data_IF_809437996114
#
_entry.id   IF_809437996114
#
_cell.length_a   1.000
_cell.length_b   1.000
_cell.length_c   1.000
_cell.angle_alpha   90.00
_cell.angle_beta   90.00
_cell.angle_gamma   90.00
#
_symmetry.space_group_name_H-M   'P 1'
#
loop_
_entity.id
_entity.type
_entity.pdbx_description
1 polymer ?
#
# COMPACT_ATOMS: atom_id res chain seq x y z
N UNK A 1 9.86 19.61 -16.86
CA UNK A 1 10.28 18.63 -17.21
C UNK A 1 9.82 17.20 -16.61
N UNK A 2 9.68 17.49 -14.95
CA UNK A 2 8.92 16.23 -14.21
C UNK A 2 8.09 15.57 -14.17
N UNK A 3 7.05 16.44 -15.14
CA UNK A 3 5.71 16.20 -15.69
C UNK A 3 5.79 15.42 -16.38
N UNK A 4 6.88 14.95 -17.18
CA UNK A 4 7.13 14.25 -18.20
C UNK A 4 8.09 12.71 -18.38
N UNK A 5 8.09 12.73 -17.07
CA UNK A 5 8.57 11.53 -16.63
C UNK A 5 8.01 10.38 -15.91
N UNK A 6 6.36 10.68 -15.85
CA UNK A 6 5.03 10.54 -14.66
C UNK A 6 5.66 9.43 -13.89
N UNK A 7 7.07 9.38 -12.86
CA UNK A 7 7.21 8.96 -11.73
C UNK A 7 5.98 8.55 -10.94
N UNK A 8 5.30 8.97 -10.58
CA UNK A 8 3.49 8.67 -10.16
C UNK A 8 3.36 7.89 -10.51
N UNK A 9 2.77 8.05 -11.97
CA UNK A 9 2.06 6.62 -13.12
C UNK A 9 2.98 5.23 -12.62
N UNK A 10 4.29 5.02 -12.78
CA UNK A 10 4.60 4.24 -12.58
C UNK A 10 5.10 3.39 -12.00
N UNK A 11 5.24 3.95 -10.24
CA UNK A 11 4.85 3.72 -8.92
C UNK A 11 3.95 3.35 -8.66
N UNK A 12 2.82 4.09 -9.29
CA UNK A 12 1.33 3.26 -9.00
C UNK A 12 1.06 1.65 -9.43
N UNK A 13 1.58 1.96 -10.68
CA UNK A 13 1.15 0.48 -11.78
C UNK A 13 2.16 -0.64 -10.89
N UNK A 14 2.98 -0.14 -10.65
CA UNK A 14 4.36 -1.26 -9.58
C UNK A 14 3.56 -1.81 -8.54
N UNK A 15 2.95 -0.87 -7.41
CA UNK A 15 1.70 -1.33 -6.23
C UNK A 15 0.63 -2.23 -6.52
N UNK A 16 0.18 -1.35 -7.88
CA UNK A 16 -0.97 -2.87 -8.45
C UNK A 16 -0.72 -3.91 -8.75
N UNK A 17 0.17 -4.28 -9.22
CA UNK A 17 0.62 -5.21 -9.92
C UNK A 17 1.77 -6.09 -8.73
N UNK A 18 2.25 -5.20 -7.25
CA UNK A 18 2.61 -6.26 -6.27
C UNK A 18 1.93 -6.62 -5.34
N UNK A 19 1.02 -5.75 -5.15
CA UNK A 19 -0.55 -5.95 -3.63
C UNK A 19 -0.88 -7.21 -3.78
N UNK A 20 -1.95 -7.90 -5.46
CA UNK A 20 -2.18 -9.10 -5.09
C UNK A 20 -1.50 -10.47 -4.85
N UNK A 21 -0.13 -10.12 -5.20
CA UNK A 21 1.18 -11.01 -4.83
C UNK A 21 1.54 -11.06 -3.33
N UNK A 22 1.93 -9.64 -2.61
CA UNK A 22 1.95 -9.62 -1.28
C UNK A 22 1.20 -10.13 -0.63
N UNK A 23 -0.72 -9.94 -0.69
CA UNK A 23 -1.54 -10.67 0.21
C UNK A 23 -1.54 -11.96 -0.06
N UNK A 24 -1.45 -12.87 -1.42
CA UNK A 24 -1.77 -13.86 -1.19
C UNK A 24 -0.30 -14.63 -0.61
N UNK A 25 0.85 -14.43 -0.56
CA UNK A 25 2.05 -14.68 0.47
C UNK A 25 1.95 -14.47 1.43
N UNK A 26 1.10 -13.62 1.94
CA UNK A 26 1.48 -13.65 3.47
C UNK A 26 0.13 -14.15 3.99
N UNK A 27 -0.92 -14.33 3.96
CA UNK A 27 -1.93 -15.41 3.93
C UNK A 27 -1.43 -16.51 3.93
N UNK A 28 -0.55 -16.79 2.74
CA UNK A 28 -0.07 -18.15 3.12
C UNK A 28 0.53 -18.43 3.86
N UNK A 29 1.49 -17.58 4.54
CA UNK A 29 2.43 -17.47 5.56
C UNK A 29 1.66 -17.78 6.54
N UNK A 30 0.45 -16.85 6.97
CA UNK A 30 -0.22 -16.63 7.60
C UNK A 30 -0.94 -17.96 8.53
N UNK A 31 -1.80 -19.05 6.95
CA UNK A 31 -2.41 -20.28 7.74
C UNK A 31 -1.44 -21.37 7.57
N UNK A 32 0.06 -21.53 7.09
CA UNK A 32 1.05 -22.21 6.90
C UNK A 32 1.49 -22.31 8.28
N UNK A 33 1.54 -20.72 9.25
CA UNK A 33 2.43 -20.84 10.53
C UNK A 33 1.39 -21.40 11.37
N UNK A 34 -0.14 -20.72 11.10
CA UNK A 34 -1.35 -20.99 12.32
C UNK A 34 -1.53 -22.44 12.14
N UNK A 35 -1.22 -23.35 10.92
CA UNK A 35 -1.11 -24.83 11.16
C UNK A 35 0.09 -25.07 11.72
N UNK A 36 0.76 -24.77 11.86
CA UNK A 36 2.16 -25.36 12.48
C UNK A 36 3.73 -25.84 11.06
N UNK A 37 3.33 -25.26 10.36
CA UNK A 37 3.78 -25.50 8.81
C UNK A 37 5.48 -24.49 8.97
N UNK A 38 6.46 -24.74 8.76
CA UNK A 38 7.91 -24.16 8.58
C UNK A 38 8.21 -23.87 6.90
N UNK A 39 9.61 -23.25 7.12
CA UNK A 39 9.97 -23.25 5.91
C UNK A 39 10.77 -24.21 5.45
N UNK A 40 10.35 -25.11 4.22
CA UNK A 40 11.28 -26.46 3.62
C UNK A 40 12.56 -26.17 3.67
N UNK A 41 13.32 -26.67 4.19
CA UNK A 41 14.75 -26.26 3.82
C UNK A 41 15.22 -27.99 2.96
N UNK A 42 14.55 -29.37 3.37
CA UNK A 42 14.68 -30.02 2.16
C UNK A 42 13.61 -30.69 1.70
N UNK A 43 13.51 -30.71 0.43
CA UNK A 43 12.74 -31.32 -0.46
C UNK A 43 13.14 -32.51 -0.85
N UNK A 44 13.81 -33.36 -0.25
CA UNK A 44 14.29 -34.59 -0.33
C UNK A 44 13.57 -35.33 0.45
N UNK A 45 13.03 -35.08 1.48
CA UNK A 45 12.45 -35.57 2.46
C UNK A 45 10.76 -35.32 2.93
N UNK A 46 9.74 -36.09 3.15
CA UNK A 46 8.70 -35.69 3.16
C UNK A 46 8.56 -34.56 4.04
N UNK A 47 7.51 -33.80 3.48
CA UNK A 47 7.03 -31.97 3.85
C UNK A 47 5.26 -32.15 4.33
N UNK A 48 5.06 -31.23 4.85
CA UNK A 48 3.26 -31.30 5.27
C UNK A 48 2.88 -29.95 4.62
N UNK A 49 1.72 -29.75 4.34
CA UNK A 49 0.75 -28.69 3.64
C UNK A 49 0.98 -27.50 4.04
N UNK A 50 1.01 -27.55 5.13
CA UNK A 50 1.44 -26.01 5.80
C UNK A 50 2.79 -25.99 5.85
N UNK A 51 3.72 -26.62 5.49
CA UNK A 51 4.94 -25.91 5.28
C UNK A 51 5.51 -26.06 3.76
N UNK A 52 4.85 -26.73 3.14
CA UNK A 52 4.17 -25.64 1.58
C UNK A 52 3.83 -24.52 1.52
N UNK A 53 2.77 -24.25 2.11
CA UNK A 53 1.91 -22.90 2.29
C UNK A 53 3.29 -21.93 2.84
N UNK A 54 3.77 -22.30 3.74
CA UNK A 54 4.96 -21.42 4.62
C UNK A 54 6.17 -21.09 3.47
N UNK A 55 6.14 -21.80 2.97
CA UNK A 55 7.11 -21.79 1.86
C UNK A 55 7.05 -20.94 0.25
N UNK A 56 6.07 -21.61 0.18
CA UNK A 56 5.56 -20.67 -0.99
C UNK A 56 5.39 -19.31 -0.93
N UNK A 57 4.81 -18.73 0.32
CA UNK A 57 4.50 -17.39 0.21
C UNK A 57 5.96 -16.91 1.04
N UNK A 58 6.23 -17.78 1.48
CA UNK A 58 8.37 -16.95 1.49
C UNK A 58 8.66 -16.62 0.23
N UNK A 59 8.67 -17.38 -0.70
CA UNK A 59 8.78 -17.51 -2.16
C UNK A 59 8.73 -16.49 -2.80
N UNK A 60 6.87 -16.02 -2.28
CA UNK A 60 6.35 -15.16 -2.82
C UNK A 60 6.79 -13.61 -2.61
N UNK A 61 6.97 -13.43 -1.29
CA UNK A 61 7.63 -12.67 -0.74
C UNK A 61 9.04 -12.36 -0.97
N UNK A 62 9.75 -12.86 -1.54
CA UNK A 62 11.01 -12.62 -2.33
C UNK A 62 11.08 -12.19 -3.93
N UNK A 63 9.42 -12.62 -4.91
CA UNK A 63 9.63 -12.06 -5.94
C UNK A 63 9.27 -10.21 -5.85
N UNK A 64 8.95 -9.79 -4.62
CA UNK A 64 8.22 -8.41 -4.32
C UNK A 64 9.42 -8.06 -5.42
N UNK A 65 10.40 -7.41 -4.81
CA UNK A 65 11.35 -6.66 -5.77
C UNK A 65 11.58 -7.04 -7.25
N UNK A 66 11.66 -8.12 -7.62
CA UNK A 66 11.70 -8.50 -9.28
C UNK A 66 10.49 -7.70 -9.31
N UNK A 67 9.15 -8.12 -8.95
CA UNK A 67 7.91 -7.63 -9.44
C UNK A 67 7.56 -6.05 -9.63
N UNK A 68 7.75 -5.58 -8.98
CA UNK A 68 7.71 -4.23 -8.73
C UNK A 68 8.98 -3.08 -9.83
N UNK A 69 10.29 -3.70 -9.68
CA UNK A 69 10.75 -3.41 -11.24
C UNK A 69 10.49 -3.81 -12.22
N UNK A 70 10.39 -5.20 -12.96
CA UNK A 70 9.37 -5.35 -13.75
C UNK A 70 8.22 -5.04 -13.93
N UNK A 71 7.51 -4.26 -13.31
CA UNK A 71 5.88 -3.67 -13.56
C UNK A 71 6.51 -1.67 -13.81
N UNK A 72 7.70 -1.24 -13.33
CA UNK A 72 8.17 -0.33 -12.89
C UNK A 72 8.64 -0.02 -14.52
N UNK A 73 9.52 -0.98 -14.93
CA UNK A 73 10.02 -1.33 -16.48
C UNK A 73 8.76 -1.58 -17.68
N UNK A 74 8.02 -1.90 -17.63
CA UNK A 74 7.22 -2.17 -18.29
C UNK A 74 6.44 -0.73 -18.55
N UNK A 75 6.09 -0.30 -17.53
CA UNK A 75 4.98 0.62 -17.48
C UNK A 75 5.97 2.30 -18.18
N UNK A 76 7.30 1.62 -18.15
CA UNK A 76 7.74 2.89 -18.86
C UNK A 76 8.55 2.43 -20.34
N UNK A 77 8.34 0.94 -20.53
CA UNK A 77 9.37 0.59 -21.97
C UNK A 77 8.45 -0.41 -22.50
N UNK A 78 6.99 -1.39 -22.04
CA UNK A 78 6.66 -2.05 -22.52
C UNK A 78 7.48 -3.06 -22.13
N UNK A 79 6.19 -4.85 -22.90
CA UNK A 79 6.81 -5.43 -22.83
C UNK A 79 8.71 -6.01 -22.56
N UNK A 80 9.30 -5.23 -23.54
CA UNK A 80 11.03 -5.32 -23.58
C UNK A 80 11.12 -5.11 -21.95
N UNK A 81 10.58 -4.22 -21.15
CA UNK A 81 10.82 -4.20 -19.94
C UNK A 81 10.47 -5.02 -18.85
N UNK A 82 10.47 -6.12 -19.16
CA UNK A 82 9.75 -6.55 -18.28
C UNK A 82 10.71 -7.90 -17.47
N UNK A 83 12.16 -8.56 -19.13
CA UNK A 83 12.57 -9.44 -18.10
C UNK A 83 13.95 -8.19 -17.66
N UNK A 84 14.51 -7.54 -18.23
CA UNK A 84 15.48 -6.78 -17.30
C UNK A 84 15.11 -6.07 -16.12
N UNK A 85 13.95 -5.71 -16.02
CA UNK A 85 13.78 -5.47 -14.84
C UNK A 85 13.19 -6.25 -13.60
N UNK A 86 12.76 -7.69 -14.22
CA UNK A 86 12.90 -8.69 -12.68
C UNK A 86 14.29 -8.79 -12.77
N UNK A 87 15.04 -8.84 -13.58
CA UNK A 87 16.70 -9.09 -13.02
C UNK A 87 17.27 -8.29 -12.26
N UNK A 88 17.06 -6.81 -12.47
CA UNK A 88 17.64 -5.82 -11.47
C UNK A 88 16.61 -5.90 -10.20
N UNK A 89 15.52 -6.30 -10.10
CA UNK A 89 15.12 -6.79 -8.77
C UNK A 89 15.10 -7.93 -8.23
N UNK A 90 15.85 -9.10 -8.98
CA UNK A 90 16.11 -10.36 -8.53
C UNK A 90 17.35 -9.67 -7.89
N UNK A 91 18.21 -8.95 -8.36
CA UNK A 91 19.70 -8.38 -7.89
C UNK A 91 19.05 -7.47 -6.96
N UNK A 92 18.84 -6.67 -6.63
CA UNK A 92 18.12 -5.70 -5.66
C UNK A 92 17.56 -6.83 -4.11
N UNK A 93 17.29 -7.57 -4.75
CA UNK A 93 16.61 -8.64 -3.57
C UNK A 93 18.00 -9.42 -2.99
N UNK A 94 18.88 -9.89 -3.85
CA UNK A 94 19.51 -10.85 -3.19
C UNK A 94 21.25 -9.94 -2.41
N UNK A 95 21.26 -8.62 -3.07
CA UNK A 95 22.29 -7.70 -2.37
C UNK A 95 21.96 -7.05 -1.43
N UNK A 96 20.86 -7.08 -0.78
CA UNK A 96 19.65 -6.87 -0.05
C UNK A 96 19.38 -5.02 0.01
N UNK A 97 19.37 -4.69 -1.64
CA UNK A 97 18.75 -3.57 -1.76
C UNK A 97 16.83 -3.44 -1.68
N UNK A 98 16.38 -4.43 -1.27
CA UNK A 98 14.69 -4.83 -1.25
C UNK A 98 14.05 -3.94 -2.12
N UNK A 99 13.11 -3.26 -1.57
CA UNK A 99 12.36 -2.16 -1.97
C UNK A 99 12.60 -1.41 -2.66
N UNK A 100 13.48 -0.54 -2.08
CA UNK A 100 13.92 0.41 -2.78
C UNK A 100 14.97 0.04 -3.98
N UNK A 101 15.71 -1.02 -3.79
CA UNK A 101 16.14 -1.24 -5.26
C UNK A 101 15.61 -1.67 -6.17
N UNK A 102 14.42 -2.57 -5.61
CA UNK A 102 13.26 -2.78 -6.67
C UNK A 102 12.35 -1.60 -7.58
N UNK A 103 12.40 -0.22 -6.60
CA UNK A 103 11.78 0.79 -7.31
C UNK A 103 13.05 1.61 -8.39
N UNK A 104 14.10 1.44 -7.88
CA UNK A 104 14.96 2.44 -8.29
C UNK A 104 15.48 2.04 -9.59
N UNK A 105 15.94 0.53 -9.33
CA UNK A 105 16.49 -0.52 -10.60
C UNK A 105 15.29 -0.41 -11.50
N UNK A 106 13.76 -0.45 -11.08
CA UNK A 106 13.15 -0.31 -12.08
C UNK A 106 12.64 0.94 -12.94
N UNK A 107 13.19 2.05 -12.41
CA UNK A 107 12.71 3.17 -12.91
C UNK A 107 14.04 3.29 -13.99
N UNK A 108 15.66 2.78 -13.93
CA UNK A 108 16.76 3.14 -14.21
C UNK A 108 16.68 2.02 -15.64
N UNK A 109 16.40 0.83 -14.79
CA UNK A 109 15.79 0.05 -16.03
C UNK A 109 14.96 0.43 -17.12
N UNK A 110 13.79 0.59 -17.25
CA UNK A 110 12.48 1.40 -17.61
C UNK A 110 13.32 2.17 -18.59
N UNK A 111 13.74 3.71 -18.10
CA UNK A 111 14.39 4.32 -19.12
C UNK A 111 15.93 4.07 -19.97
N UNK A 112 16.66 2.70 -19.41
CA UNK A 112 17.71 2.50 -19.95
C UNK A 112 16.95 1.62 -21.90
N UNK A 113 15.54 0.80 -21.15
CA UNK A 113 14.98 0.22 -22.14
C UNK A 113 14.67 0.82 -23.23
N UNK A 114 13.77 2.08 -22.76
CA UNK A 114 13.20 3.08 -23.92
C UNK A 114 14.39 3.91 -24.35
N UNK A 115 15.22 4.23 -23.56
CA UNK A 115 16.85 4.45 -25.03
C UNK A 115 17.21 3.67 -25.30
N UNK A 116 17.53 2.22 -25.05
CA UNK A 116 17.93 1.29 -26.61
C UNK A 116 16.90 1.46 -27.21
N UNK A 117 15.36 0.87 -26.94
CA UNK A 117 14.65 0.80 -27.84
C UNK A 117 14.77 1.90 -28.73
N UNK A 118 14.67 3.60 -28.81
CA UNK A 118 14.79 4.06 -29.43
C UNK A 118 16.30 4.44 -30.50
N UNK A 119 16.96 4.28 -30.13
CA UNK A 119 18.75 4.32 -30.41
C UNK A 119 19.07 2.75 -31.47
N UNK A 120 18.94 1.85 -30.74
CA UNK A 120 19.57 0.61 -31.53
C UNK A 120 18.93 0.41 -32.95
N UNK A 121 19.20 0.29 -33.99
CA UNK A 121 18.82 0.16 -34.99
C UNK A 121 18.97 -1.33 -35.42
N UNK A 122 18.70 -2.36 -36.20
CA UNK A 122 18.75 -3.73 -36.76
C UNK A 122 18.28 -3.23 -38.21
N UNK A 123 18.84 -4.43 -38.71
CA UNK A 123 17.82 -4.73 -40.31
C UNK A 123 17.21 -5.36 -40.03
N UNK A 124 16.08 -4.94 -41.36
CA UNK A 124 14.52 -5.54 -41.62
C UNK A 124 14.30 -6.51 -41.58
N UNK A 125 15.23 -8.01 -41.48
CA UNK A 125 14.82 -9.28 -41.15
C UNK A 125 14.88 -9.44 -39.42
N UNK A 126 15.54 -8.40 -38.89
CA UNK A 126 16.18 -8.74 -37.40
C UNK A 126 14.99 -7.64 -36.35
N UNK A 127 14.01 -6.82 -36.89
CA UNK A 127 13.21 -6.08 -36.04
C UNK A 127 12.48 -6.71 -35.64
N UNK A 128 11.97 -8.54 -35.43
CA UNK A 128 11.20 -8.90 -34.56
C UNK A 128 12.04 -9.75 -33.50
N UNK A 129 13.49 -9.78 -33.80
CA UNK A 129 14.45 -9.74 -32.17
C UNK A 129 14.95 -8.90 -31.66
N UNK A 130 14.35 -7.15 -32.22
CA UNK A 130 15.09 -6.43 -31.62
C UNK A 130 14.13 -6.74 -30.05
N UNK A 131 12.87 -6.43 -29.84
CA UNK A 131 12.39 -6.76 -28.76
C UNK A 131 12.26 -7.58 -28.03
N UNK A 132 12.86 -8.90 -28.76
CA UNK A 132 12.50 -10.31 -27.97
C UNK A 132 13.48 -10.39 -27.17
N UNK A 133 15.10 -10.29 -28.04
CA UNK A 133 16.42 -10.77 -27.38
C UNK A 133 17.28 -9.54 -27.45
N UNK A 134 17.38 -8.73 -28.76
CA UNK A 134 18.49 -8.06 -28.53
C UNK A 134 18.40 -7.13 -27.08
N UNK A 135 17.09 -6.26 -27.15
CA UNK A 135 16.99 -4.95 -26.16
C UNK A 135 16.72 -5.57 -24.50
N UNK A 136 16.45 -6.67 -24.65
CA UNK A 136 16.20 -7.76 -23.22
C UNK A 136 18.20 -7.82 -22.91
N UNK A 137 18.34 -8.81 -23.55
CA UNK A 137 19.66 -9.20 -23.16
C UNK A 137 21.00 -7.71 -22.79
N UNK A 138 20.97 -6.53 -23.87
CA UNK A 138 21.61 -5.46 -23.52
C UNK A 138 21.47 -4.98 -22.30
N UNK A 139 20.26 -4.53 -22.39
CA UNK A 139 19.54 -4.02 -21.01
C UNK A 139 19.75 -4.50 -20.08
N UNK A 140 19.68 -5.96 -19.84
CA UNK A 140 19.59 -6.55 -18.38
C UNK A 140 21.78 -6.93 -18.32
N UNK A 141 22.16 -7.12 -19.38
CA UNK A 141 24.08 -6.66 -19.37
C UNK A 141 24.63 -5.45 -18.72
N UNK A 142 23.75 -4.63 -19.14
CA UNK A 142 24.34 -3.48 -18.61
C UNK A 142 23.38 -2.86 -17.15
N UNK A 143 22.49 -3.51 -16.95
CA UNK A 143 21.81 -3.14 -15.78
C UNK A 143 22.69 -4.03 -14.66
N UNK A 144 22.84 -5.36 -14.81
CA UNK A 144 23.83 -6.35 -14.09
C UNK A 144 24.68 -5.62 -13.62
N UNK A 145 25.88 -4.91 -14.71
CA UNK A 145 26.78 -3.93 -14.47
C UNK A 145 26.66 -2.85 -13.31
N UNK A 146 25.65 -1.93 -13.65
CA UNK A 146 24.96 -1.09 -12.84
C UNK A 146 24.86 -1.11 -11.26
N UNK A 147 23.86 -2.55 -11.06
CA UNK A 147 23.13 -2.73 -10.41
C UNK A 147 24.11 -3.61 -9.56
N UNK A 148 24.96 -4.20 -9.59
CA UNK A 148 25.88 -4.95 -8.72
C UNK A 148 27.01 -3.48 -8.58
N UNK A 149 27.60 -3.22 -9.39
CA UNK A 149 28.82 -2.25 -9.33
C UNK A 149 28.84 -1.11 -8.84
N UNK A 150 27.58 -0.12 -9.28
CA UNK A 150 27.98 0.72 -9.18
C UNK A 150 26.52 1.92 -8.31
N UNK A 151 25.66 1.54 -8.57
CA UNK A 151 24.30 1.88 -7.71
C UNK A 151 23.91 0.68 -6.75
N UNK A 152 23.87 -0.20 -6.76
CA UNK A 152 23.11 -1.61 -5.75
C UNK A 152 24.27 -0.91 -4.07
N UNK A 153 24.95 -1.17 -3.95
CA UNK A 153 25.94 -0.81 -2.67
C UNK A 153 25.04 0.34 -2.24
N UNK A 154 25.56 1.72 -2.86
CA UNK A 154 24.73 3.09 -2.36
C UNK A 154 23.28 2.81 -1.91
N UNK A 155 22.48 1.70 -2.73
CA UNK A 155 21.29 1.83 -2.18
C UNK A 155 21.08 0.55 -0.77
N UNK A 156 21.67 -0.33 -0.78
CA UNK A 156 22.05 -1.15 -0.10
C UNK A 156 22.25 -0.17 1.82
N UNK A 157 23.44 0.72 1.35
CA UNK A 157 23.44 1.51 2.28
C UNK A 157 22.95 2.24 2.76
N UNK A 158 21.37 3.13 1.92
CA UNK A 158 20.12 3.54 1.85
C UNK A 158 19.47 3.10 2.77
N UNK A 159 18.83 1.38 2.24
CA UNK A 159 17.87 0.76 3.12
C UNK A 159 18.76 0.88 4.39
N UNK A 160 20.02 0.11 4.53
CA UNK A 160 20.99 -0.30 6.14
C UNK A 160 20.35 0.96 6.62
N UNK A 161 20.91 2.25 6.48
CA UNK A 161 20.79 3.73 7.39
C UNK A 161 19.01 3.31 7.44
N UNK A 162 17.92 3.77 6.65
CA UNK A 162 16.61 3.70 6.85
C UNK A 162 16.01 2.74 8.38
N UNK A 163 16.45 1.24 8.00
CA UNK A 163 15.99 -0.07 8.41
C UNK A 163 16.72 0.01 10.00
N UNK A 164 18.10 1.02 9.99
CA UNK A 164 19.04 0.64 11.67
C UNK A 164 18.28 2.32 12.40
N UNK A 165 17.37 3.17 11.18
CA UNK A 165 16.89 4.65 11.74
C UNK A 165 15.28 4.04 12.74
N UNK A 166 15.18 3.08 11.55
CA UNK A 166 13.56 2.94 12.67
C UNK A 166 13.39 1.61 13.84
N UNK A 167 14.34 0.75 13.20
CA UNK A 167 14.92 -0.09 14.56
C UNK A 167 15.29 0.79 15.95
N UNK A 168 16.07 1.57 15.55
CA UNK A 168 16.63 2.77 16.72
C UNK A 168 15.68 3.31 17.47
N UNK A 169 14.16 4.13 16.95
CA UNK A 169 13.56 4.37 16.87
C UNK A 169 13.20 3.91 18.74
N UNK A 170 13.31 4.52 19.99
CA UNK A 170 12.65 3.91 21.29
C UNK A 170 11.50 5.17 22.01
N UNK A 171 10.73 4.91 22.72
CA UNK A 171 10.22 5.72 23.30
C UNK A 171 8.88 6.87 22.36
N UNK A 172 9.44 7.87 22.55
CA UNK A 172 8.65 9.31 21.71
C UNK A 172 8.86 8.96 20.39
N UNK A 173 10.22 8.79 19.73
CA UNK A 173 10.43 8.40 18.98
C UNK A 173 9.38 7.77 18.02
N UNK A 174 8.76 6.43 18.28
CA UNK A 174 8.51 5.75 17.82
C UNK A 174 6.61 6.29 17.71
N UNK A 175 6.42 6.87 19.03
CA UNK A 175 5.21 7.09 19.00
C UNK A 175 4.68 8.69 17.73
N UNK A 176 5.54 9.39 17.45
CA UNK A 176 5.73 10.39 16.57
C UNK A 176 5.84 9.74 15.35
N UNK A 177 6.81 9.16 15.04
CA UNK A 177 6.53 8.31 13.65
C UNK A 177 5.38 8.04 13.18
N UNK A 178 4.37 6.79 14.21
CA UNK A 178 3.37 6.16 14.10
C UNK A 178 2.35 7.21 13.59
N UNK A 179 2.38 8.26 14.33
CA UNK A 179 1.23 9.24 14.38
C UNK A 179 1.40 9.98 13.18
N UNK A 180 2.74 10.28 12.52
CA UNK A 180 2.62 11.32 11.11
C UNK A 180 2.35 9.69 10.28
N UNK A 181 2.68 8.55 10.40
CA UNK A 181 2.05 7.27 9.17
C UNK A 181 0.64 7.44 9.30
N UNK A 182 0.05 7.56 10.41
CA UNK A 182 -1.55 7.19 10.75
C UNK A 182 -2.29 8.25 9.92
N UNK A 183 -1.42 9.41 10.44
CA UNK A 183 -2.20 10.76 10.46
C UNK A 183 -2.24 11.10 8.60
N UNK A 184 -1.28 10.38 7.67
CA UNK A 184 -0.88 10.90 6.73
C UNK A 184 -1.92 9.63 6.05
N UNK A 185 -2.06 8.40 6.29
CA UNK A 185 -2.51 6.94 5.82
C UNK A 185 -4.27 7.50 6.03
N UNK A 186 -4.49 8.18 6.88
CA UNK A 186 -6.18 8.42 6.75
C UNK A 186 -6.78 9.60 6.23
N UNK A 187 -5.72 10.52 5.61
CA UNK A 187 -5.45 11.93 5.21
C UNK A 187 -6.72 12.32 4.07
N UNK A 188 -6.89 11.58 3.12
CA UNK A 188 -7.60 11.20 2.16
C UNK A 188 -8.55 10.16 1.85
N UNK A 189 -8.57 9.46 2.82
CA UNK A 189 -9.51 8.29 2.72
C UNK A 189 -9.59 7.36 1.24
N UNK A 190 -7.89 6.95 1.22
CA UNK A 190 -7.72 6.13 -0.16
C UNK A 190 -7.21 6.89 -1.19
N UNK A 191 -6.50 7.95 -0.85
CA UNK A 191 -6.57 9.11 -2.14
C UNK A 191 -4.81 8.79 -2.38
N UNK A 192 -4.39 10.42 -2.73
CA UNK A 192 -2.77 10.01 -3.21
C UNK A 192 -1.88 9.99 -1.95
N UNK A 193 -2.33 10.83 -0.88
CA UNK A 193 -1.82 10.56 0.43
C UNK A 193 -1.67 9.12 1.05
N UNK A 194 -2.69 8.85 0.95
CA UNK A 194 -2.76 7.67 1.94
C UNK A 194 -1.84 6.60 0.76
N UNK A 195 -2.07 6.59 -0.13
CA UNK A 195 -1.02 5.38 -1.47
C UNK A 195 0.50 5.72 -1.66
N UNK A 196 1.12 7.11 -1.00
CA UNK A 196 2.01 7.31 -0.92
C UNK A 196 2.60 6.54 1.03
N UNK A 197 1.95 6.62 1.65
CA UNK A 197 1.64 6.25 2.99
C UNK A 197 1.87 5.07 3.21
N UNK A 198 1.18 4.06 2.35
CA UNK A 198 0.73 2.84 2.29
C UNK A 198 2.23 2.63 1.62
N UNK A 199 2.66 2.69 0.55
CA UNK A 199 3.68 2.68 -0.24
C UNK A 199 5.00 2.50 0.51
N UNK A 200 5.24 3.09 1.39
CA UNK A 200 6.43 3.30 2.27
C UNK A 200 5.99 2.24 3.30
N UNK A 201 4.67 1.88 3.98
CA UNK A 201 4.48 0.92 4.96
C UNK A 201 4.73 -0.77 4.14
N UNK A 202 4.30 -0.63 2.88
CA UNK A 202 4.42 -1.92 2.23
C UNK A 202 5.75 -2.37 1.78
N UNK A 203 6.34 -1.09 1.43
CA UNK A 203 7.93 -1.37 1.19
C UNK A 203 8.97 -1.63 2.48
N UNK A 204 8.51 -1.24 3.79
CA UNK A 204 9.22 -1.08 4.92
C UNK A 204 8.81 -2.70 5.01
N UNK A 205 7.72 -3.55 4.83
CA UNK A 205 7.60 -4.85 4.97
C UNK A 205 8.21 -5.77 4.33
N UNK A 206 8.69 -5.33 3.34
CA UNK A 206 9.37 -5.96 2.32
C UNK A 206 10.73 -6.21 3.15
N UNK A 207 11.18 -5.46 3.59
CA UNK A 207 12.88 -5.17 4.53
C UNK A 207 12.78 -6.02 5.63
N UNK A 208 11.24 -6.57 6.14
CA UNK A 208 10.78 -7.02 7.54
C UNK A 208 10.63 -6.15 8.39
N UNK A 209 10.84 -4.25 8.19
CA UNK A 209 10.29 -3.81 9.34
C UNK A 209 8.27 -3.59 9.33
N UNK A 210 8.32 -4.57 9.77
CA UNK A 210 6.02 -4.66 10.24
C UNK A 210 5.49 -3.99 10.99
N UNK A 211 6.07 -2.75 11.78
CA UNK A 211 5.64 -2.17 12.60
C UNK A 211 4.59 -1.09 11.99
N UNK A 212 5.38 -0.24 10.78
CA UNK A 212 4.55 1.14 9.93
C UNK A 212 3.49 -0.02 9.40
N UNK A 213 3.60 -1.49 9.17
CA UNK A 213 2.27 -1.89 7.93
C UNK A 213 0.95 -1.91 9.27
N UNK A 214 1.06 -2.38 10.23
CA UNK A 214 0.12 -2.28 11.14
C UNK A 214 -0.30 -1.04 11.36
N UNK A 215 0.43 0.38 11.34
CA UNK A 215 -0.52 1.23 11.34
C UNK A 215 -0.84 1.92 10.65
N UNK A 216 -0.62 1.09 9.49
CA UNK A 216 -1.26 1.82 7.81
C UNK A 216 -2.69 0.65 7.94
N UNK A 217 -2.64 -0.45 8.29
CA UNK A 217 -4.08 -1.34 8.85
C UNK A 217 -4.88 -0.30 9.80
N UNK A 218 -4.25 -0.22 10.84
CA UNK A 218 -5.20 0.92 11.71
C UNK A 218 -5.57 1.98 11.11
N UNK A 219 -4.87 2.98 10.20
CA UNK A 219 -5.14 4.52 10.02
C UNK A 219 -6.47 3.85 9.10
N UNK A 220 -6.85 3.07 8.29
CA UNK A 220 -7.57 2.81 7.16
C UNK A 220 -8.86 2.80 7.75
N UNK A 221 -8.87 1.89 9.08
CA UNK A 221 -10.17 1.55 9.61
C UNK A 221 -10.51 2.78 10.78
N UNK A 222 -9.31 3.05 11.18
CA UNK A 222 -10.25 4.58 12.36
C UNK A 222 -11.29 5.60 11.74
N UNK A 223 -11.22 5.85 10.28
CA UNK A 223 -12.30 6.79 10.14
C UNK A 223 -13.51 6.11 10.11
N UNK A 224 -13.64 4.98 9.66
CA UNK A 224 -15.38 4.40 9.93
C UNK A 224 -15.57 4.28 11.12
N UNK A 225 -14.74 3.62 12.12
CA UNK A 225 -15.17 3.64 13.18
C UNK A 225 -15.23 4.33 14.32
N UNK A 226 -14.39 5.43 14.02
CA UNK A 226 -14.30 6.72 14.67
C UNK A 226 -16.03 7.48 14.03
N UNK A 227 -15.85 7.74 12.57
CA UNK A 227 -17.45 8.14 12.22
C UNK A 227 -18.65 7.54 12.95
N UNK A 228 -18.87 6.10 12.92
CA UNK A 228 -19.26 5.16 13.62
C UNK A 228 -19.68 5.68 15.07
N UNK A 229 -18.97 6.36 15.68
CA UNK A 229 -18.88 6.23 17.32
C UNK A 229 -19.70 7.79 17.88
N UNK A 230 -18.92 8.95 16.40
CA UNK A 230 -19.33 10.04 16.66
C UNK A 230 -21.03 9.98 16.40
N UNK A 231 -21.37 9.02 15.88
CA UNK A 231 -22.91 9.12 15.18
C UNK A 231 -23.59 8.47 16.58
N UNK A 232 -23.26 7.47 16.98
CA UNK A 232 -23.88 6.97 18.11
C UNK A 232 -23.69 8.29 19.53
N UNK A 233 -22.72 8.66 19.52
CA UNK A 233 -22.62 9.68 20.55
C UNK A 233 -23.56 10.65 20.40
N UNK A 234 -24.04 11.04 18.61
CA UNK A 234 -24.75 12.09 18.73
C UNK A 234 -25.85 11.94 18.73
N UNK A 235 -26.50 10.36 18.82
CA UNK A 235 -27.99 9.86 19.43
C UNK A 235 -28.18 9.94 20.86
N UNK A 236 -27.36 9.07 21.88
CA UNK A 236 -27.01 9.37 23.07
C UNK A 236 -27.21 10.67 23.99
N UNK A 237 -26.84 11.61 23.24
CA UNK A 237 -26.55 12.75 23.22
C UNK A 237 -27.92 13.76 23.12
N UNK A 238 -28.43 13.22 22.07
CA UNK A 238 -29.48 14.25 20.99
C UNK A 238 -28.87 15.19 20.86
N UNK A 239 -28.01 15.42 20.11
CA UNK A 239 -27.12 15.86 19.42
C UNK A 239 -27.06 15.86 18.07
N UNK A 240 -28.08 16.60 16.90
CA UNK A 240 -27.89 16.00 15.70
C UNK A 240 -27.41 16.68 15.29
N UNK A 241 -25.94 16.43 14.20
CA UNK A 241 -24.82 16.31 13.60
C UNK A 241 -25.00 16.17 12.57
N UNK A 242 -25.42 15.42 12.04
CA UNK A 242 -25.81 14.41 10.71
C UNK A 242 -27.05 14.25 9.96
N UNK A 243 -27.19 14.36 8.76
CA UNK A 243 -28.20 14.69 8.07
C UNK A 243 -28.96 13.27 8.10
N UNK A 244 -30.04 12.81 7.48
CA UNK A 244 -30.58 11.23 7.37
C UNK A 244 -30.01 10.19 6.45
N UNK A 245 -29.33 11.33 5.21
CA UNK A 245 -28.42 10.51 4.23
C UNK A 245 -27.17 10.37 4.70
N UNK A 246 -26.38 11.18 5.86
CA UNK A 246 -25.10 10.71 6.27
C UNK A 246 -25.38 9.60 7.44
N UNK A 247 -26.11 9.26 8.20
CA UNK A 247 -26.57 8.28 8.60
C UNK A 247 -26.62 6.86 7.52
N UNK A 248 -27.43 6.87 6.84
CA UNK A 248 -27.41 5.53 6.17
C UNK A 248 -26.00 5.45 5.44
N UNK A 249 -25.03 6.31 5.26
CA UNK A 249 -23.53 6.28 5.02
C UNK A 249 -23.29 5.53 5.96
N UNK A 250 -23.53 6.14 6.84
CA UNK A 250 -22.19 5.60 8.52
C UNK A 250 -22.86 4.54 8.38
N UNK A 251 -24.20 3.69 8.23
CA UNK A 251 -24.40 2.55 8.24
C UNK A 251 -23.63 1.21 7.13
N UNK A 252 -23.25 1.66 6.02
CA UNK A 252 -22.78 1.36 4.83
C UNK A 252 -21.33 1.56 5.34
N UNK A 253 -20.54 2.54 5.93
CA UNK A 253 -19.07 2.39 6.10
C UNK A 253 -18.45 1.64 7.29
N UNK A 254 -19.13 1.17 8.47
CA UNK A 254 -19.08 0.63 9.12
C UNK A 254 -18.74 -0.87 8.73
N UNK A 255 -19.33 -1.73 8.23
CA UNK A 255 -18.74 -3.34 7.60
C UNK A 255 -18.13 -2.51 6.45
N UNK A 256 -17.70 -1.71 5.88
CA UNK A 256 -16.50 -1.17 5.10
C UNK A 256 -15.32 -1.06 5.73
N UNK A 257 -15.23 -1.02 7.43
CA UNK A 257 -14.05 -0.62 7.93
C UNK A 257 -13.65 -1.68 8.37
N UNK A 258 -14.37 -2.70 8.53
CA UNK A 258 -13.81 -4.02 9.23
C UNK A 258 -12.90 -4.29 8.31
N UNK A 259 -13.05 -4.44 7.26
CA UNK A 259 -12.30 -5.07 6.13
C UNK A 259 -11.11 -3.93 5.48
N UNK A 260 -11.09 -2.79 6.25
CA UNK A 260 -9.90 -1.81 5.69
C UNK A 260 -10.59 -1.21 4.47
N UNK A 261 -11.87 -0.86 4.48
CA UNK A 261 -12.16 -0.19 3.42
C UNK A 261 -12.34 1.35 3.18
N UNK A 262 -11.53 2.33 3.53
CA UNK A 262 -11.41 3.63 4.25
C UNK A 262 -12.59 4.64 3.14
N UNK A 263 -13.09 4.40 1.98
CA UNK A 263 -13.30 4.67 0.65
C UNK A 263 -15.20 5.11 1.27
N UNK A 264 -15.41 4.03 2.52
CA UNK A 264 -17.15 3.95 3.03
C UNK A 264 -16.92 5.43 3.64
N UNK A 265 -16.26 5.78 3.94
CA UNK A 265 -16.09 7.62 4.08
C UNK A 265 -16.42 8.51 3.24
N UNK A 266 -15.60 9.02 2.27
CA UNK A 266 -16.25 9.69 1.05
C UNK A 266 -17.56 10.33 1.11
N UNK A 267 -18.29 9.65 1.39
CA UNK A 267 -19.61 10.47 1.07
C UNK A 267 -20.27 11.00 2.22
N UNK A 268 -19.82 10.94 3.25
CA UNK A 268 -19.75 11.76 4.67
C UNK A 268 -18.83 12.46 4.51
N UNK A 269 -17.63 12.12 4.29
CA UNK A 269 -16.59 13.61 4.42
C UNK A 269 -17.15 14.44 3.07
N UNK A 270 -17.90 14.30 1.81
CA UNK A 270 -17.67 15.51 1.04
C UNK A 270 -18.73 16.18 1.70
N UNK A 271 -19.74 16.18 2.57
CA UNK A 271 -20.51 17.16 3.77
C UNK A 271 -19.81 17.90 4.09
N UNK A 272 -18.65 17.49 4.74
CA UNK A 272 -17.64 18.75 6.11
C UNK A 272 -16.29 18.08 5.96
N UNK A 273 -15.60 18.18 4.72
CA UNK A 273 -14.40 17.76 3.93
C UNK A 273 -13.18 18.34 5.34
N UNK A 274 -13.52 19.70 6.07
CA UNK A 274 -12.02 20.00 6.77
C UNK A 274 -12.34 19.11 8.27
N UNK A 275 -13.59 19.10 8.57
CA UNK A 275 -13.85 18.36 9.95
C UNK A 275 -13.63 16.96 10.17
N UNK A 276 -13.85 16.11 9.02
CA UNK A 276 -13.92 14.87 9.09
C UNK A 276 -12.47 14.75 8.79
N UNK A 277 -11.73 15.41 7.86
CA UNK A 277 -10.28 15.17 7.31
C UNK A 277 -9.76 15.15 8.50
N UNK A 278 -9.76 16.30 9.64
CA UNK A 278 -8.63 16.82 10.83
C UNK A 278 -9.10 15.85 11.78
N UNK A 279 -10.24 15.69 12.17
CA UNK A 279 -10.94 14.74 13.45
C UNK A 279 -10.41 13.24 12.64
N UNK A 280 -10.12 12.27 11.99
CA UNK A 280 -10.00 11.20 11.42
C UNK A 280 -8.36 11.37 11.52
N UNK A 281 -7.83 12.14 10.52
CA UNK A 281 -6.22 12.15 10.97
C UNK A 281 -5.69 12.58 12.24
N UNK A 282 -6.28 12.83 13.32
CA UNK A 282 -5.77 13.21 14.55
C UNK A 282 -6.05 11.79 15.20
N UNK A 283 -7.08 11.18 15.41
CA UNK A 283 -7.55 9.73 15.54
C UNK A 283 -6.49 8.58 14.90
N UNK A 284 -6.01 8.61 13.98
CA UNK A 284 -5.23 7.81 12.92
C UNK A 284 -4.20 8.01 13.68
N UNK A 285 -3.39 9.41 13.83
CA UNK A 285 -2.74 9.63 14.44
C UNK A 285 -2.08 9.09 16.07
N UNK A 286 -3.14 9.18 16.59
CA UNK A 286 -3.13 8.76 17.88
C UNK A 286 -2.89 7.62 17.99
N UNK A 287 -4.01 6.91 17.38
CA UNK A 287 -3.76 4.98 17.26
C UNK A 287 -2.40 4.47 16.81
N UNK A 288 -1.89 5.56 15.32
CA UNK A 288 -0.56 4.74 14.66
C UNK A 288 0.42 4.95 16.03
N UNK A 289 0.62 5.90 16.50
CA UNK A 289 1.65 6.64 17.78
C UNK A 289 1.20 5.33 18.14
N UNK A 290 0.61 4.60 19.05
CA UNK A 290 0.33 4.15 20.35
C UNK A 290 0.50 2.44 19.48
N UNK A 291 0.17 2.17 18.67
CA UNK A 291 0.77 1.10 17.49
C UNK A 291 2.13 0.81 17.24
N UNK A 292 2.74 1.85 16.93
CA UNK A 292 4.44 1.62 16.98
C UNK A 292 4.67 1.48 18.45
N UNK A 293 4.32 2.60 19.60
CA UNK A 293 5.27 2.75 20.70
C UNK A 293 4.88 1.55 21.27
N UNK A 294 3.63 0.83 21.41
CA UNK A 294 3.56 -1.03 21.67
C UNK A 294 4.19 -2.04 21.07
N UNK A 295 4.73 -1.99 20.06
CA UNK A 295 5.65 -2.22 18.88
C UNK A 295 4.35 -3.65 18.64
N UNK A 296 3.60 -2.75 17.82
CA UNK A 296 2.87 -4.16 16.94
C UNK A 296 3.14 -4.27 15.52
N UNK A 297 3.05 -5.50 15.10
CA UNK A 297 3.20 -5.77 13.79
C UNK A 297 2.66 -6.41 13.22
N UNK A 298 2.61 -6.36 12.00
CA UNK A 298 1.48 -7.10 10.77
C UNK A 298 2.45 -7.61 9.45
N UNK A 299 1.98 -9.07 9.64
CA UNK A 299 2.76 -9.92 8.59
C UNK A 299 2.27 -9.87 7.13
N UNK A 300 0.65 -9.50 6.77
CA UNK A 300 0.07 -8.66 6.00
C UNK A 300 -0.28 -7.44 6.11
N UNK A 301 -0.01 -6.98 4.18
CA UNK A 301 -0.55 -5.82 4.07
C UNK A 301 -2.20 -5.20 4.10
N UNK A 302 -2.61 -5.86 4.52
CA UNK A 302 -4.22 -6.07 4.10
C UNK A 302 -4.91 -7.06 4.06
N UNK A 303 -6.70 -6.71 5.27
CA UNK A 303 -7.31 -7.73 5.44
C UNK A 303 -8.17 -7.49 6.25
N UNK A 304 -8.09 -6.16 7.22
CA UNK A 304 -9.00 -5.16 8.12
C UNK A 304 -8.58 -6.73 9.19
N UNK A 305 -10.02 -6.53 10.05
CA UNK A 305 -10.38 -7.37 11.29
C UNK A 305 -9.81 -8.50 10.87
N UNK A 306 -9.74 -9.38 9.55
CA UNK A 306 -9.87 -10.34 9.56
C UNK A 306 -8.10 -10.83 9.88
N UNK A 307 -7.12 -10.54 9.58
CA UNK A 307 -5.83 -10.65 9.80
C UNK A 307 -5.16 -10.16 10.79
N UNK A 308 -6.14 -9.39 12.30
CA UNK A 308 -5.74 -8.93 13.53
C UNK A 308 -5.14 -10.45 14.15
N UNK A 309 -5.69 -11.88 13.87
CA UNK A 309 -5.03 -12.72 14.87
C UNK A 309 -3.39 -13.09 14.39
N UNK A 310 -3.12 -12.69 13.27
CA UNK A 310 -2.40 -12.96 12.65
C UNK A 310 -1.24 -11.86 12.99
N UNK A 311 -0.98 -10.81 13.32
CA UNK A 311 -0.51 -10.17 14.27
C UNK A 311 0.40 -10.44 15.41
N UNK A 312 1.56 -10.10 15.60
CA UNK A 312 1.95 -10.35 16.96
C UNK A 312 1.18 -9.78 18.24
N UNK A 313 0.63 -9.02 18.39
CA UNK A 313 -0.19 -8.17 19.78
C UNK A 313 -1.62 -8.40 19.04
N UNK A 314 -2.44 -9.45 18.95
CA UNK A 314 -3.72 -8.81 18.23
C UNK A 314 -5.01 -7.77 19.27
N UNK A 315 -4.53 -8.36 20.97
CA UNK A 315 -5.77 -7.38 22.17
C UNK A 315 -4.93 -5.72 21.63
N UNK A 316 -3.24 -5.50 21.75
CA UNK A 316 -3.06 -4.33 21.60
C UNK A 316 -3.55 -3.59 20.17
N UNK A 317 -3.43 -4.24 19.32
CA UNK A 317 -3.93 -3.69 17.99
C UNK A 317 -5.41 -3.54 18.39
N UNK A 318 -6.59 -4.15 18.44
CA UNK A 318 -7.94 -3.33 18.95
C UNK A 318 -7.76 -2.49 19.86
N UNK A 319 -7.09 -2.38 20.81
CA UNK A 319 -6.98 -1.54 21.99
C UNK A 319 -6.64 0.08 21.16
N UNK A 320 -5.75 0.00 20.28
CA UNK A 320 -5.29 1.18 19.77
C UNK A 320 -6.25 1.57 18.61
N UNK A 321 -6.89 0.89 18.09
CA UNK A 321 -7.74 1.02 17.05
C UNK A 321 -8.81 1.51 17.75
N UNK A 322 -9.26 1.13 18.91
CA UNK A 322 -10.74 1.37 19.40
C UNK A 322 -10.09 2.88 20.25
N UNK A 323 -9.16 3.55 21.13
CA UNK A 323 -8.43 4.73 21.21
C UNK A 323 -8.56 5.41 19.76
N UNK A 324 -8.05 5.29 19.04
CA UNK A 324 -7.74 6.07 17.84
C UNK A 324 -9.20 6.26 16.66
N UNK A 325 -10.53 5.26 16.96
CA UNK A 325 -11.91 5.82 16.82
C UNK A 325 -12.16 6.27 17.72
N UNK A 326 -12.17 6.53 18.51
CA UNK A 326 -12.39 7.50 19.81
C UNK A 326 -12.35 8.58 20.07
N UNK A 327 -11.06 8.93 19.77
CA UNK A 327 -10.95 10.06 19.27
C UNK A 327 -10.93 10.76 18.42
N UNK A 328 -10.94 10.18 16.99
CA UNK A 328 -12.03 10.91 15.93
C UNK A 328 -13.22 11.00 16.49
N UNK A 329 -14.28 10.07 17.08
CA UNK A 329 -15.57 10.58 17.18
C UNK A 329 -15.40 11.23 18.33
N UNK A 330 -14.93 10.98 19.19
CA UNK A 330 -15.08 13.04 20.05
C UNK A 330 -14.90 14.15 19.59
N UNK A 331 -13.74 13.98 18.40
CA UNK A 331 -13.70 15.23 17.76
C UNK A 331 -14.55 15.83 17.18
N UNK A 332 -15.24 14.80 16.28
CA UNK A 332 -16.33 14.84 14.98
C UNK A 332 -17.37 15.52 16.44
N UNK A 333 -17.94 14.75 17.27
CA UNK A 333 -19.07 14.97 18.00
C UNK A 333 -18.82 16.39 18.81
N UNK A 334 -17.50 16.96 19.07
CA UNK A 334 -17.51 18.18 19.78
C UNK A 334 -17.43 19.79 18.87
N UNK A 335 -17.27 19.39 17.96
CA UNK A 335 -17.24 20.10 16.45
C UNK A 335 -17.87 20.22 15.16
N UNK A 336 -18.37 18.98 15.13
CA UNK A 336 -18.91 18.92 13.78
C UNK A 336 -20.88 19.53 13.41
N UNK A 337 -20.86 21.05 12.85
CA UNK A 337 -22.01 21.50 12.79
C UNK A 337 -22.75 20.68 12.59
N UNK A 338 -24.03 20.83 13.09
CA UNK A 338 -25.50 20.64 12.45
C UNK A 338 -25.43 20.97 11.17
N UNK A 339 -26.00 19.77 10.48
CA UNK A 339 -26.72 19.41 8.86
C UNK A 339 -27.29 20.85 8.69
N UNK A 340 -26.90 21.34 7.26
CA UNK A 340 -27.38 21.99 6.67
C UNK A 340 -29.21 21.79 6.20
N UNK A 341 -29.97 22.50 6.35
CA UNK A 341 -31.25 21.91 5.34
C UNK A 341 -31.48 22.12 4.21
N UNK A 342 -30.65 22.60 3.72
CA UNK A 342 -30.14 22.94 2.22
C UNK A 342 -29.61 21.54 1.24
N UNK A 343 -30.24 21.64 0.25
CA UNK A 343 -29.87 19.89 -0.28
C UNK A 343 -28.90 20.52 -1.27
N UNK A 344 -27.68 20.87 -1.35
CA UNK A 344 -26.50 20.69 -2.53
C UNK A 344 -27.16 19.74 -3.44
N UNK A 345 -27.84 20.22 -4.23
CA UNK A 345 -27.96 19.93 -5.53
C UNK A 345 -26.43 20.07 -6.50
N UNK A 346 -25.57 19.23 -6.32
CA UNK A 346 -24.45 19.35 -6.97
C UNK A 346 -24.25 17.65 -7.59
N UNK A 347 -25.28 17.11 -8.29
CA UNK A 347 -25.27 15.76 -8.85
C UNK A 347 -24.86 16.62 -10.57
N UNK A 348 -23.89 16.35 -10.89
CA UNK A 348 -23.40 16.32 -12.03
C UNK A 348 -24.24 15.30 -12.56
N UNK A 349 -25.20 15.37 -13.23
CA UNK A 349 -26.07 14.62 -14.03
C UNK A 349 -24.89 14.47 -15.26
N UNK A 350 -23.98 12.66 -14.72
CA UNK A 350 -24.04 12.06 -16.69
C UNK A 350 -24.63 12.51 -17.45
N UNK A 351 -24.71 13.15 -18.48
CA UNK A 351 -25.79 12.92 -19.68
C UNK A 351 -25.55 11.35 -19.87
N UNK A 352 -27.39 11.15 -19.50
CA UNK A 352 -27.63 9.52 -20.57
C UNK A 352 -27.26 9.86 -21.61
N UNK A 353 -25.93 9.32 -21.94
CA UNK A 353 -25.58 9.25 -23.51
C UNK A 353 -26.96 8.07 -24.29
N UNK A 354 -28.05 8.74 -24.52
CA UNK A 354 -29.07 8.10 -25.29
C UNK A 354 -28.45 7.38 -26.59
N UNK A 355 -28.53 5.89 -25.85
CA UNK A 355 -28.13 4.54 -26.78
C UNK A 355 -28.67 4.54 -27.73
N UNK A 356 -29.60 5.41 -28.44
CA UNK A 356 -30.47 5.20 -29.69
C UNK A 356 -29.95 6.48 -30.73
N UNK A 357 -28.97 7.02 -30.46
CA UNK A 357 -28.23 7.78 -31.71
C UNK A 357 -26.80 7.24 -31.93
N UNK A 358 -26.77 5.99 -32.02
CA UNK A 358 -25.65 4.88 -32.42
C UNK A 358 -26.27 4.33 -33.91
N UNK A 359 -26.18 4.83 -34.84
CA UNK A 359 -26.57 4.23 -36.37
C UNK A 359 -25.35 3.95 -36.29
N UNK A 360 -25.42 2.40 -36.84
CA UNK A 360 -24.31 1.70 -37.78
C UNK A 360 -24.79 1.49 -38.94
N UNK A 361 -23.78 2.58 -39.35
CA UNK A 361 -23.82 2.62 -41.28
C UNK A 361 -22.58 1.54 -41.27
#
# INVERSE_FOLDING_TARGET
>A
MLKKLQLKKHAMTAISYMLPLVVAAGLLIAIGNLTGGQVITNFKSGYSIPSALTTLGVWGMGLLAPVISAAIAYSISDRPGIAPGLLSGIISYNIGAGFLGGMLGGFLTGWLVAFLVKYIKVPKWAEGLKPMMVIPLLSSLIMGVVMFFVIGQPIVWATNALTSFLNSMQGSARFVFGALLGGMASFDFGGPVNKVASLFADGLLLQGVKQPEAVKILASMVPPFGVTISWVLSKIFKHKIYSQEEEDNIKVAFPMGIVMITEGVIPIAAVDVIRMVVSCSLGAAVGGGLSMTWGIESPVPSGGLFIVPAMNKPLLFLLALLIGSVVTGLILFAWKKKPSEEPKKEEESEEDIDLGDIRIS
#
